data_IF_806416852188
#
_entry.id   IF_806416852188
#
_cell.length_a   1.000
_cell.length_b   1.000
_cell.length_c   1.000
_cell.angle_alpha   90.00
_cell.angle_beta   90.00
_cell.angle_gamma   90.00
#
_symmetry.space_group_name_H-M   'P 1'
#
loop_
_entity.id
_entity.type
_entity.pdbx_description
1 polymer ?
#
# COMPACT_ATOMS: atom_id res chain seq x y z
N UNK A 1 -43.12 -15.33 -46.61
CA UNK A 1 -43.37 -14.49 -45.65
C UNK A 1 -42.44 -14.23 -44.39
N UNK A 2 -42.33 -12.76 -43.94
CA UNK A 2 -41.11 -12.82 -43.00
C UNK A 2 -42.00 -12.46 -41.19
N UNK A 3 -41.47 -13.06 -40.59
CA UNK A 3 -42.59 -13.27 -39.28
C UNK A 3 -41.34 -12.20 -38.08
N UNK A 4 -42.17 -11.39 -37.48
CA UNK A 4 -42.25 -10.12 -36.25
C UNK A 4 -42.63 -11.01 -35.52
N UNK A 5 -41.35 -10.63 -34.46
CA UNK A 5 -41.93 -10.33 -32.88
C UNK A 5 -41.98 -8.62 -32.43
N UNK A 6 -42.67 -8.47 -31.75
CA UNK A 6 -42.78 -7.10 -31.41
C UNK A 6 -42.69 -6.26 -29.80
N UNK A 7 -41.93 -6.08 -29.54
CA UNK A 7 -41.71 -4.90 -28.45
C UNK A 7 -42.07 -3.40 -27.84
N UNK A 8 -42.95 -3.17 -27.25
CA UNK A 8 -43.26 -1.74 -27.35
C UNK A 8 -42.54 -1.16 -26.25
N UNK A 9 -41.80 -1.75 -25.56
CA UNK A 9 -40.99 -1.15 -24.34
C UNK A 9 -39.64 -1.30 -24.76
N UNK A 10 -38.97 -0.50 -25.54
CA UNK A 10 -37.84 -0.25 -26.07
C UNK A 10 -37.38 1.39 -25.83
N UNK A 11 -36.47 1.27 -25.59
CA UNK A 11 -35.16 2.77 -25.26
C UNK A 11 -33.55 2.79 -25.54
N UNK A 12 -33.53 3.59 -26.33
CA UNK A 12 -32.08 3.91 -26.65
C UNK A 12 -31.29 4.16 -25.33
N UNK A 13 -30.19 3.37 -25.12
CA UNK A 13 -29.19 3.43 -24.10
C UNK A 13 -28.11 4.19 -24.37
N UNK A 14 -27.02 4.39 -23.60
CA UNK A 14 -25.28 4.05 -24.13
C UNK A 14 -24.78 2.81 -23.64
N UNK A 15 -24.14 2.49 -24.61
CA UNK A 15 -23.47 0.77 -24.53
C UNK A 15 -22.25 1.40 -22.98
N UNK A 16 -23.01 1.12 -22.10
CA UNK A 16 -22.17 1.59 -20.78
C UNK A 16 -23.25 1.78 -19.65
N UNK A 17 -23.17 1.42 -18.34
CA UNK A 17 -23.96 1.94 -16.77
C UNK A 17 -23.83 3.21 -16.65
N UNK A 18 -24.41 3.88 -16.57
CA UNK A 18 -24.43 5.30 -15.73
C UNK A 18 -23.84 5.37 -14.42
N UNK A 19 -22.28 5.86 -14.53
CA UNK A 19 -21.87 6.33 -13.15
C UNK A 19 -21.87 7.02 -12.46
N UNK A 20 -22.35 6.93 -10.93
CA UNK A 20 -22.61 7.88 -9.81
C UNK A 20 -21.41 8.48 -9.18
N UNK A 21 -21.42 9.77 -9.27
CA UNK A 21 -20.54 10.68 -8.61
C UNK A 21 -20.44 10.51 -7.47
N UNK A 22 -19.70 10.23 -6.15
CA UNK A 22 -20.01 10.15 -4.58
C UNK A 22 -19.35 10.73 -3.88
N UNK A 23 -19.51 11.18 -3.08
CA UNK A 23 -18.35 11.98 -2.21
C UNK A 23 -17.97 10.64 -1.13
N UNK A 24 -16.41 10.61 -1.26
CA UNK A 24 -15.41 9.98 -0.51
C UNK A 24 -15.75 10.25 1.03
N UNK A 25 -15.60 11.37 1.46
CA UNK A 25 -15.39 11.88 2.55
C UNK A 25 -16.19 12.95 3.10
N UNK A 26 -16.79 13.24 4.26
CA UNK A 26 -17.41 14.40 4.85
C UNK A 26 -17.03 15.02 4.83
N UNK A 27 -17.78 16.63 4.68
CA UNK A 27 -17.10 18.03 4.93
C UNK A 27 -17.71 18.88 3.80
N UNK A 28 -17.17 20.39 4.36
CA UNK A 28 -17.81 21.62 4.14
C UNK A 28 -17.48 21.78 2.36
N UNK A 29 -18.09 22.24 1.51
CA UNK A 29 -17.96 22.15 -0.08
C UNK A 29 -17.52 23.09 -0.40
N UNK A 30 -15.78 24.05 -0.72
CA UNK A 30 -15.14 24.87 -0.67
C UNK A 30 -15.42 25.06 -2.20
N UNK A 31 -15.50 23.98 -3.32
CA UNK A 31 -16.04 24.28 -4.89
C UNK A 31 -16.67 23.26 -5.68
N UNK A 32 -17.27 23.13 -6.24
CA UNK A 32 -18.33 22.39 -7.04
C UNK A 32 -17.79 22.50 -9.06
N UNK A 33 -17.03 21.90 -9.38
CA UNK A 33 -17.05 22.56 -11.10
C UNK A 33 -18.68 21.36 -11.92
N UNK A 34 -19.25 21.00 -10.91
CA UNK A 34 -20.24 20.13 -11.46
C UNK A 34 -21.74 20.96 -11.98
N UNK A 35 -22.08 20.61 -13.42
CA UNK A 35 -22.44 21.28 -14.14
C UNK A 35 -23.80 20.36 -15.14
N UNK A 36 -25.15 20.34 -15.29
CA UNK A 36 -25.46 19.59 -16.15
C UNK A 36 -25.34 19.68 -17.38
N UNK A 37 -24.96 18.42 -17.84
CA UNK A 37 -24.55 18.65 -19.60
C UNK A 37 -23.27 18.93 -19.40
N UNK A 38 -22.40 18.97 -18.77
CA UNK A 38 -20.95 19.29 -18.83
C UNK A 38 -20.39 18.14 -19.43
N UNK A 39 -19.29 18.07 -20.19
CA UNK A 39 -18.51 16.94 -20.53
C UNK A 39 -17.24 17.20 -19.36
N UNK A 40 -16.76 15.91 -19.13
CA UNK A 40 -16.01 15.68 -17.98
C UNK A 40 -15.22 14.44 -18.58
N UNK A 41 -13.50 14.74 -18.26
CA UNK A 41 -12.77 13.38 -18.57
C UNK A 41 -12.21 12.69 -17.43
N UNK A 42 -11.75 11.60 -17.48
CA UNK A 42 -11.45 10.88 -16.21
C UNK A 42 -10.36 11.67 -15.25
N UNK A 43 -10.87 11.43 -13.93
CA UNK A 43 -9.83 12.27 -13.10
C UNK A 43 -9.53 13.91 -13.10
N UNK A 44 -11.04 14.30 -13.62
CA UNK A 44 -10.98 15.75 -13.80
C UNK A 44 -11.54 15.90 -12.10
N UNK A 45 -11.23 17.59 -11.37
CA UNK A 45 -11.65 17.25 -10.48
C UNK A 45 -12.82 18.40 -10.81
N UNK A 46 -14.39 17.58 -10.04
CA UNK A 46 -15.77 18.00 -9.89
C UNK A 46 -16.32 19.11 -8.88
N UNK A 47 -15.52 18.40 -7.35
CA UNK A 47 -16.09 19.01 -6.41
C UNK A 47 -14.35 19.02 -5.57
N UNK A 48 -14.76 20.10 -4.22
CA UNK A 48 -13.31 19.96 -3.34
C UNK A 48 -13.64 20.46 -1.96
N UNK A 49 -13.62 19.28 -1.37
CA UNK A 49 -14.15 19.56 0.10
C UNK A 49 -13.09 20.71 0.83
N UNK A 50 -13.32 21.05 2.50
CA UNK A 50 -12.68 21.20 3.05
C UNK A 50 -11.55 20.70 3.73
N UNK A 51 -10.15 21.04 3.17
CA UNK A 51 -9.25 19.59 3.75
C UNK A 51 -7.93 20.55 4.67
N UNK A 52 -8.39 21.70 5.61
CA UNK A 52 -7.39 22.71 5.68
C UNK A 52 -6.93 22.04 6.98
N UNK A 53 -7.92 21.63 7.61
CA UNK A 53 -7.28 20.77 9.25
C UNK A 53 -6.07 19.61 9.02
N UNK A 54 -6.80 18.85 7.70
CA UNK A 54 -6.00 17.77 7.26
C UNK A 54 -4.99 18.13 6.92
N UNK A 55 -4.44 18.59 6.27
CA UNK A 55 -3.06 19.76 5.50
C UNK A 55 -2.67 20.07 6.76
N UNK A 56 -2.88 20.59 7.78
CA UNK A 56 -2.30 21.02 9.13
C UNK A 56 -1.74 19.46 9.90
N UNK A 57 -2.33 19.30 9.88
CA UNK A 57 -2.51 17.41 10.82
C UNK A 57 -0.64 17.25 9.79
N UNK A 58 -0.94 17.27 8.75
CA UNK A 58 -0.22 16.50 7.85
C UNK A 58 1.49 17.30 7.70
N UNK A 59 1.34 18.25 7.62
CA UNK A 59 2.27 19.25 7.94
C UNK A 59 3.00 19.37 9.25
N UNK A 60 2.16 19.15 10.52
CA UNK A 60 2.73 18.87 11.66
C UNK A 60 3.57 17.53 11.82
N UNK A 61 3.00 16.18 11.09
CA UNK A 61 3.41 14.82 10.96
C UNK A 61 4.83 15.24 10.16
N UNK A 62 5.07 15.98 9.11
CA UNK A 62 5.95 16.14 8.57
C UNK A 62 7.28 16.70 9.32
N UNK A 63 6.84 17.94 9.77
CA UNK A 63 7.70 18.52 11.03
C UNK A 63 8.12 17.30 11.86
N UNK A 64 7.53 16.70 12.91
CA UNK A 64 7.97 15.86 13.54
C UNK A 64 8.45 14.54 13.16
N UNK A 65 8.31 13.97 11.94
CA UNK A 65 9.46 13.23 11.23
C UNK A 65 10.15 13.49 11.24
N UNK A 66 11.01 15.03 10.41
CA UNK A 66 12.05 15.70 9.95
C UNK A 66 13.02 16.38 10.93
N UNK A 67 12.40 16.38 12.43
CA UNK A 67 12.89 16.34 13.74
C UNK A 67 13.66 15.10 14.17
N UNK A 68 12.99 14.04 13.81
CA UNK A 68 13.51 12.51 14.75
C UNK A 68 14.75 12.39 13.43
N UNK A 69 14.59 12.82 12.15
CA UNK A 69 15.81 12.27 11.35
C UNK A 69 17.21 12.56 12.25
N UNK A 70 17.68 13.65 12.50
CA UNK A 70 18.56 14.33 13.33
C UNK A 70 18.86 13.43 14.50
N UNK A 71 17.86 12.74 14.82
CA UNK A 71 18.42 12.74 16.48
C UNK A 71 18.78 11.13 16.42
N UNK A 72 18.02 10.29 15.11
CA UNK A 72 18.39 9.07 14.78
C UNK A 72 19.61 8.82 14.54
N UNK A 73 20.32 9.92 13.40
CA UNK A 73 21.76 10.31 12.80
C UNK A 73 22.73 10.76 14.33
N UNK A 74 22.39 11.40 15.28
CA UNK A 74 22.85 11.75 16.40
C UNK A 74 23.33 10.17 17.11
N UNK A 75 22.26 9.48 17.63
CA UNK A 75 22.41 8.33 18.23
C UNK A 75 23.10 7.12 17.44
N UNK A 76 23.28 7.18 15.73
CA UNK A 76 23.68 6.60 15.47
C UNK A 76 25.38 6.78 15.62
N UNK A 77 25.64 7.81 15.37
CA UNK A 77 26.91 8.46 15.35
C UNK A 77 27.66 7.93 16.76
N UNK A 78 26.84 8.43 17.96
CA UNK A 78 27.20 7.80 19.40
C UNK A 78 27.28 6.66 19.38
N UNK A 79 26.73 5.86 18.67
CA UNK A 79 27.07 4.45 18.71
C UNK A 79 28.26 3.62 18.07
N UNK A 80 28.37 4.68 16.87
CA UNK A 80 29.91 4.49 16.52
C UNK A 80 31.08 4.39 17.11
N UNK A 81 30.97 6.12 17.81
CA UNK A 81 32.18 6.50 18.68
C UNK A 81 32.15 5.63 19.70
N UNK A 82 31.13 4.69 20.72
CA UNK A 82 31.33 4.47 21.63
C UNK A 82 32.19 2.91 21.42
N UNK A 83 31.66 2.52 20.19
CA UNK A 83 32.39 1.16 19.07
C UNK A 83 33.55 1.48 18.88
N UNK A 84 34.13 2.52 18.39
CA UNK A 84 35.63 3.15 18.36
C UNK A 84 36.16 2.82 19.36
N UNK A 85 35.38 3.45 20.62
CA UNK A 85 36.27 3.80 21.58
C UNK A 85 36.68 2.11 22.59
N UNK A 86 35.55 1.43 22.38
CA UNK A 86 36.16 0.09 22.67
C UNK A 86 37.05 -0.73 21.98
N UNK A 87 37.27 -0.46 21.12
CA UNK A 87 38.54 -0.96 20.20
C UNK A 87 39.48 -0.26 20.65
N UNK A 88 39.55 0.91 20.83
CA UNK A 88 40.89 1.47 21.14
C UNK A 88 41.76 0.92 22.79
N UNK A 89 40.92 1.06 23.46
CA UNK A 89 40.50 0.63 25.07
C UNK A 89 41.10 -0.91 25.10
N UNK A 90 40.74 -1.16 24.25
CA UNK A 90 40.63 -3.05 24.11
C UNK A 90 42.13 -3.24 23.85
N UNK A 91 43.05 -2.69 22.64
CA UNK A 91 44.07 -2.67 22.61
C UNK A 91 44.92 -2.01 23.84
N UNK A 92 45.09 -0.76 24.32
CA UNK A 92 45.49 -0.18 25.02
C UNK A 92 45.33 -0.87 26.06
N UNK A 93 44.25 -1.99 27.20
CA UNK A 93 44.43 -2.80 28.21
C UNK A 93 45.24 -3.67 27.49
N UNK A 94 44.86 -4.31 26.40
CA UNK A 94 46.03 -5.28 25.68
C UNK A 94 47.71 -5.69 26.04
N UNK A 95 48.05 -4.09 25.49
CA UNK A 95 49.39 -4.23 25.49
C UNK A 95 49.75 -3.62 27.10
N UNK A 96 48.91 -3.31 27.76
CA UNK A 96 49.22 -2.90 29.64
C UNK A 96 49.43 -4.31 30.29
N UNK A 97 48.68 -5.56 29.71
CA UNK A 97 47.92 -6.51 30.86
C UNK A 97 50.06 -7.38 29.96
N UNK A 98 49.80 -6.99 29.01
CA UNK A 98 51.26 -7.79 28.62
C UNK A 98 52.63 -7.38 28.93
N UNK A 99 52.71 -6.21 29.36
CA UNK A 99 53.68 -5.13 29.57
C UNK A 99 54.24 -5.52 31.32
N UNK A 100 52.70 -5.83 32.08
CA UNK A 100 52.81 -6.07 33.48
C UNK A 100 52.83 -7.59 33.48
N UNK A 101 52.99 -8.59 32.55
CA UNK A 101 53.35 -10.20 32.65
C UNK A 101 54.73 -9.93 32.82
N UNK A 102 54.99 -9.42 31.61
CA UNK A 102 56.86 -9.16 31.30
C UNK A 102 57.27 -8.47 32.79
N UNK A 103 56.84 -7.74 33.22
CA UNK A 103 57.62 -7.63 34.43
C UNK A 103 57.61 -8.22 35.33
N UNK A 104 56.40 -8.87 35.60
CA UNK A 104 56.36 -9.98 36.61
C UNK A 104 57.11 -11.59 36.54
N UNK A 105 57.36 -11.37 35.48
CA UNK A 105 57.56 -12.88 34.67
C UNK A 105 59.77 -12.51 34.97
N UNK A 106 60.25 -11.18 34.57
CA UNK A 106 61.54 -10.86 35.05
C UNK A 106 61.28 -10.91 36.50
N UNK A 107 60.60 -9.81 37.52
CA UNK A 107 61.06 -10.27 39.10
C UNK A 107 60.67 -11.62 39.83
N UNK A 108 59.86 -12.42 39.03
CA UNK A 108 59.67 -13.86 39.24
C UNK A 108 61.12 -14.81 38.92
N UNK A 109 61.64 -14.28 37.91
CA UNK A 109 63.38 -14.59 37.86
C UNK A 109 64.03 -14.37 38.90
N UNK A 110 64.12 -12.94 39.04
CA UNK A 110 65.30 -12.75 39.86
C UNK A 110 64.80 -13.41 41.33
N UNK A 111 63.83 -13.31 41.46
CA UNK A 111 63.53 -14.02 42.99
C UNK A 111 64.05 -15.14 43.02
N UNK A 112 63.75 -15.89 41.88
CA UNK A 112 64.51 -17.61 42.21
C UNK A 112 65.39 -17.79 42.16
N UNK A 113 66.55 -16.89 41.21
CA UNK A 113 67.75 -16.27 41.46
C UNK A 113 68.27 -16.22 42.70
N UNK A 114 67.50 -15.20 42.93
CA UNK A 114 67.84 -14.81 44.72
C UNK A 114 67.68 -16.02 45.65
N UNK A 115 66.88 -16.36 45.48
CA UNK A 115 66.13 -17.49 46.66
C UNK A 115 67.37 -18.42 46.11
N UNK A 116 67.49 -19.32 45.00
CA UNK A 116 68.89 -20.34 44.70
C UNK A 116 70.47 -19.59 45.28
N UNK A 117 70.88 -18.18 45.46
CA UNK A 117 71.97 -17.77 46.36
C UNK A 117 71.75 -17.81 47.53
N UNK A 118 70.55 -17.55 48.33
CA UNK A 118 70.47 -17.54 49.62
C UNK A 118 70.42 -19.11 49.95
N UNK A 119 69.83 -19.80 49.56
CA UNK A 119 70.01 -21.57 49.42
C UNK A 119 71.32 -21.72 49.23
N UNK A 120 72.29 -21.72 48.41
CA UNK A 120 73.82 -21.94 48.92
C UNK A 120 74.05 -20.87 49.73
N UNK A 121 73.64 -19.38 49.90
CA UNK A 121 74.75 -18.99 50.92
C UNK A 121 74.62 -19.77 52.73
N UNK A 122 73.25 -20.06 52.50
CA UNK A 122 73.00 -21.06 53.98
C UNK A 122 73.55 -22.41 54.20
N UNK A 123 74.33 -23.24 53.04
CA UNK A 123 74.84 -24.44 53.07
C UNK A 123 76.14 -24.04 53.41
N UNK A 124 76.49 -23.00 52.74
CA UNK A 124 78.39 -22.75 52.87
C UNK A 124 78.49 -21.69 54.19
N UNK A 125 77.55 -21.46 54.45
CA UNK A 125 77.60 -21.04 56.53
C UNK A 125 77.35 -22.28 57.58
N UNK A 126 76.17 -23.06 57.03
CA UNK A 126 76.54 -24.25 57.82
C UNK A 126 77.70 -25.23 57.83
N UNK A 127 78.54 -24.98 56.48
CA UNK A 127 79.96 -25.43 56.26
C UNK A 127 81.04 -24.76 56.90
N UNK A 128 81.03 -23.94 57.55
CA UNK A 128 81.64 -22.48 58.22
C UNK A 128 82.34 -21.83 57.42
N UNK A 129 82.07 -21.54 55.80
CA UNK A 129 82.99 -21.34 54.78
C UNK A 129 81.95 -19.68 54.58
N UNK A 130 81.29 -19.27 54.95
CA UNK A 130 80.53 -17.82 54.53
C UNK A 130 80.01 -17.54 56.08
N UNK A 131 80.78 -16.08 56.28
CA UNK A 131 79.71 -15.22 57.16
C UNK A 131 78.50 -14.95 57.65
N UNK A 132 78.07 -15.10 59.06
CA UNK A 132 76.51 -15.30 59.22
C UNK A 132 75.51 -13.86 58.47
N UNK A 133 76.69 -13.06 58.53
CA UNK A 133 75.55 -11.30 58.27
C UNK A 133 75.87 -11.79 56.03
N UNK A 134 76.73 -12.40 56.09
CA UNK A 134 76.55 -12.51 54.44
C UNK A 134 75.39 -13.88 53.98
N UNK A 135 74.95 -14.40 54.54
CA UNK A 135 74.16 -15.51 54.90
C UNK A 135 72.94 -14.98 54.81
N UNK A 136 72.54 -13.91 56.22
CA UNK A 136 71.43 -12.78 56.47
C UNK A 136 71.09 -11.96 55.82
N UNK A 137 72.64 -11.27 54.51
CA UNK A 137 72.30 -10.84 53.55
C UNK A 137 71.38 -11.16 52.15
N UNK A 138 71.83 -11.85 51.97
CA UNK A 138 71.33 -12.95 50.62
C UNK A 138 69.90 -13.79 51.31
N UNK A 139 69.29 -13.75 52.49
CA UNK A 139 68.36 -14.12 53.04
C UNK A 139 67.68 -12.80 52.82
N UNK A 140 67.72 -11.97 52.94
CA UNK A 140 66.84 -10.69 53.09
C UNK A 140 67.14 -9.99 51.49
N UNK A 141 67.74 -10.02 50.70
CA UNK A 141 67.57 -9.78 49.54
C UNK A 141 66.74 -10.87 48.55
N UNK A 142 66.94 -12.17 48.77
CA UNK A 142 65.54 -13.19 48.11
C UNK A 142 64.69 -12.97 48.89
N UNK A 143 64.33 -12.51 50.00
CA UNK A 143 63.15 -12.04 50.76
C UNK A 143 62.61 -10.53 50.21
N UNK A 144 63.31 -9.94 49.87
CA UNK A 144 63.20 -8.14 49.18
C UNK A 144 62.39 -8.63 47.43
N UNK A 145 63.36 -9.49 47.05
CA UNK A 145 62.87 -10.01 45.32
C UNK A 145 61.24 -10.72 45.33
N UNK A 146 61.34 -11.52 46.56
CA UNK A 146 60.05 -12.08 46.45
C UNK A 146 58.68 -11.54 46.93
N UNK A 147 59.40 -10.32 47.73
CA UNK A 147 58.52 -9.39 47.65
C UNK A 147 57.73 -8.82 46.66
N UNK A 148 58.95 -8.24 45.95
CA UNK A 148 58.71 -7.13 44.18
C UNK A 148 58.15 -7.83 43.61
N UNK A 149 58.21 -9.44 43.65
CA UNK A 149 57.55 -10.17 42.49
C UNK A 149 56.18 -10.43 42.91
N UNK A 150 55.97 -10.94 44.23
CA UNK A 150 54.45 -10.73 44.89
C UNK A 150 53.66 -9.69 44.46
N UNK A 151 54.02 -8.35 44.73
CA UNK A 151 53.98 -6.79 44.29
C UNK A 151 53.15 -7.02 42.70
N UNK A 152 53.90 -7.62 42.03
CA UNK A 152 53.81 -6.88 40.73
C UNK A 152 53.01 -8.37 40.51
N UNK A 153 52.64 -9.78 41.05
CA UNK A 153 51.52 -10.32 40.72
C UNK A 153 50.05 -9.90 41.27
N UNK A 154 50.03 -9.24 42.25
CA UNK A 154 48.86 -8.58 42.87
C UNK A 154 48.59 -7.20 41.98
N UNK A 155 49.12 -6.72 41.38
CA UNK A 155 48.99 -5.56 40.20
C UNK A 155 48.31 -6.46 38.90
N UNK A 156 49.16 -7.45 38.51
CA UNK A 156 47.93 -8.54 37.35
C UNK A 156 46.81 -8.95 37.65
N UNK A 157 46.62 -9.24 38.79
CA UNK A 157 45.39 -9.63 39.13
C UNK A 157 44.35 -8.76 39.74
N UNK A 158 44.46 -7.69 39.47
CA UNK A 158 43.98 -6.42 39.73
C UNK A 158 43.13 -6.29 38.22
N UNK A 159 44.19 -6.19 37.30
CA UNK A 159 44.14 -5.44 36.09
C UNK A 159 42.35 -6.31 35.40
N UNK A 160 42.73 -7.37 35.45
CA UNK A 160 41.50 -8.44 34.69
C UNK A 160 39.95 -7.89 35.24
N UNK A 161 40.07 -8.01 36.66
CA UNK A 161 38.76 -7.91 36.95
C UNK A 161 38.59 -6.05 36.54
N UNK A 162 38.86 -5.07 37.16
CA UNK A 162 38.78 -3.93 36.40
C UNK A 162 38.39 -4.02 35.02
N UNK A 163 39.06 -4.63 33.84
CA UNK A 163 38.74 -4.79 32.54
C UNK A 163 37.45 -4.92 32.67
N UNK A 164 36.96 -6.28 33.04
CA UNK A 164 35.33 -6.81 33.28
C UNK A 164 34.50 -5.95 33.38
N UNK A 165 34.66 -4.80 34.58
CA UNK A 165 33.37 -4.08 35.06
C UNK A 165 33.95 -3.01 33.66
N UNK A 166 34.37 -2.39 33.15
CA UNK A 166 34.20 -1.38 32.45
C UNK A 166 33.77 -2.12 31.14
N UNK A 167 33.73 -3.06 30.77
CA UNK A 167 33.17 -3.71 29.63
C UNK A 167 31.80 -3.75 29.58
N UNK A 168 31.39 -4.56 31.44
CA UNK A 168 29.88 -4.34 31.42
C UNK A 168 29.56 -2.98 31.47
N UNK A 169 30.13 -2.01 31.76
CA UNK A 169 29.32 -0.72 32.15
C UNK A 169 28.96 -0.18 30.34
N UNK A 170 30.10 -0.71 29.58
CA UNK A 170 29.94 -0.13 28.17
C UNK A 170 29.17 -1.09 27.28
N UNK A 171 28.66 -2.18 27.90
CA UNK A 171 27.41 -3.00 27.43
C UNK A 171 26.27 -2.62 28.14
N UNK A 172 25.74 -2.34 28.81
CA UNK A 172 24.84 -1.07 29.07
C UNK A 172 24.78 -0.08 28.79
N UNK A 173 25.63 1.08 28.68
CA UNK A 173 25.71 1.98 27.38
C UNK A 173 24.80 1.61 26.42
N UNK A 174 25.83 0.67 25.76
CA UNK A 174 25.34 0.12 24.01
C UNK A 174 24.08 0.10 24.19
N UNK A 175 23.34 -1.08 25.01
CA UNK A 175 21.84 -1.25 25.21
C UNK A 175 21.26 -0.67 25.12
N UNK A 176 21.21 0.84 25.92
CA UNK A 176 20.73 2.05 25.81
C UNK A 176 20.38 2.38 24.97
N UNK A 177 21.77 3.29 24.42
CA UNK A 177 21.39 3.68 22.70
C UNK A 177 20.94 2.29 21.46
N UNK A 178 21.19 1.77 22.06
CA UNK A 178 20.19 0.91 21.03
C UNK A 178 18.55 0.94 21.21
N UNK A 179 18.29 1.17 22.65
CA UNK A 179 16.73 0.81 22.91
C UNK A 179 16.27 2.83 22.50
N UNK A 180 17.11 3.44 22.64
CA UNK A 180 16.73 4.60 22.26
C UNK A 180 16.78 4.63 20.87
N UNK A 181 18.02 3.81 19.85
CA UNK A 181 17.56 3.91 18.58
C UNK A 181 16.11 3.50 18.17
N UNK A 182 15.94 2.25 18.61
CA UNK A 182 14.38 1.95 18.43
C UNK A 182 13.36 2.29 18.68
N UNK A 183 13.64 2.98 19.92
CA UNK A 183 12.03 4.22 19.84
C UNK A 183 12.13 5.13 19.55
N UNK A 184 12.85 5.87 18.69
CA UNK A 184 13.11 7.00 18.09
C UNK A 184 12.61 6.32 16.72
N UNK A 185 13.50 5.12 15.76
CA UNK A 185 12.74 4.99 14.73
C UNK A 185 11.68 4.20 14.90
N UNK A 186 10.65 4.08 15.62
CA UNK A 186 9.39 3.55 15.99
C UNK A 186 8.53 4.92 16.11
N UNK A 187 8.78 5.64 16.92
CA UNK A 187 8.05 7.04 16.71
C UNK A 187 8.37 7.54 15.14
N UNK A 188 9.24 7.55 14.37
CA UNK A 188 9.40 7.75 13.29
C UNK A 188 8.55 6.81 11.77
N UNK A 189 8.54 6.05 12.33
CA UNK A 189 7.83 4.81 11.76
C UNK A 189 6.24 5.25 11.83
N UNK A 190 5.94 5.29 12.98
CA UNK A 190 4.32 6.07 13.47
C UNK A 190 4.25 7.29 12.65
N UNK A 191 5.53 8.41 12.87
CA UNK A 191 4.87 9.64 12.18
C UNK A 191 4.66 9.29 10.49
N UNK A 192 5.65 8.44 10.00
CA UNK A 192 5.40 8.24 8.48
C UNK A 192 4.18 7.17 7.90
N UNK A 193 3.79 6.61 8.70
CA UNK A 193 2.70 5.72 8.77
C UNK A 193 1.28 6.72 8.94
N UNK A 194 1.04 7.95 9.77
CA UNK A 194 0.38 8.84 9.80
C UNK A 194 0.36 9.75 8.89
N UNK A 195 1.29 10.24 8.07
CA UNK A 195 1.32 10.59 6.87
C UNK A 195 0.79 10.24 5.84
N UNK A 196 1.00 9.11 5.62
CA UNK A 196 0.03 8.36 4.20
C UNK A 196 -1.10 8.49 4.68
N UNK A 197 -1.26 7.95 5.61
CA UNK A 197 -2.89 7.93 6.23
C UNK A 197 -3.46 9.48 6.11
N UNK A 198 -3.05 10.90 6.39
CA UNK A 198 -3.77 11.87 6.22
C UNK A 198 -3.39 12.23 4.76
N UNK A 199 -2.31 11.84 3.73
CA UNK A 199 -2.77 12.30 2.61
C UNK A 199 -3.44 11.88 1.46
N UNK A 200 -3.81 10.27 2.00
CA UNK A 200 -4.91 10.06 1.57
C UNK A 200 -6.37 10.53 2.06
N UNK A 201 -6.49 10.98 3.40
CA UNK A 201 -7.61 11.54 3.65
C UNK A 201 -7.72 12.89 3.45
N UNK A 202 -6.57 13.86 2.61
CA UNK A 202 -6.68 14.86 1.92
C UNK A 202 -7.34 14.34 0.50
N UNK A 203 -6.88 13.73 -0.37
CA UNK A 203 -6.79 13.06 -1.52
C UNK A 203 -8.27 12.20 -1.54
N UNK A 204 -8.80 11.69 -0.86
CA UNK A 204 -10.51 11.88 -0.67
C UNK A 204 -11.50 13.16 -0.55
N UNK A 205 -11.26 14.07 -0.27
CA UNK A 205 -11.62 15.33 -0.24
C UNK A 205 -11.96 16.09 -1.52
N UNK A 206 -10.93 15.30 -2.64
CA UNK A 206 -10.98 15.75 -4.15
C UNK A 206 -12.03 14.86 -4.89
N UNK A 207 -12.93 15.18 -5.14
CA UNK A 207 -14.04 14.57 -5.92
C UNK A 207 -13.75 14.46 -7.43
N UNK A 208 -13.43 13.32 -7.90
CA UNK A 208 -12.68 13.52 -9.15
C UNK A 208 -13.18 12.35 -10.11
N UNK A 209 -14.04 12.86 -11.46
CA UNK A 209 -14.43 11.87 -12.38
C UNK A 209 -13.99 10.80 -12.64
N UNK A 210 -14.84 8.93 -12.19
CA UNK A 210 -14.04 8.39 -12.22
C UNK A 210 -14.25 7.98 -14.05
N UNK A 211 -14.36 8.48 -15.17
CA UNK A 211 -14.88 7.72 -16.37
C UNK A 211 -15.07 9.46 -16.96
N UNK A 212 -14.13 9.64 -18.34
CA UNK A 212 -14.69 10.48 -19.21
C UNK A 212 -16.28 10.44 -20.11
N UNK A 213 -16.65 11.35 -19.72
CA UNK A 213 -18.35 11.63 -20.26
C UNK A 213 -19.07 12.85 -20.01
N UNK A 214 -20.42 12.78 -19.66
CA UNK A 214 -21.44 13.78 -19.67
C UNK A 214 -22.31 13.80 -18.31
N UNK A 215 -21.97 14.56 -17.73
CA UNK A 215 -22.85 15.14 -16.24
C UNK A 215 -24.45 14.68 -17.26
N UNK A 216 -24.68 13.90 -16.87
CA UNK A 216 -26.31 13.97 -17.03
C UNK A 216 -27.51 14.10 -15.69
N UNK A 217 -26.93 13.95 -14.10
CA UNK A 217 -27.77 14.53 -13.62
C UNK A 217 -26.71 15.23 -12.47
N UNK A 218 -27.02 16.08 -11.87
CA UNK A 218 -26.13 16.88 -10.65
C UNK A 218 -26.57 17.10 -9.76
N UNK A 219 -26.45 17.29 -8.27
CA UNK A 219 -27.05 17.97 -7.57
C UNK A 219 -26.87 19.44 -7.44
N UNK A 220 -27.65 20.66 -6.65
CA UNK A 220 -27.57 22.07 -6.58
C UNK A 220 -27.05 21.69 -5.14
N UNK A 221 -25.56 21.66 -5.65
CA UNK A 221 -24.14 22.08 -4.58
C UNK A 221 -24.05 23.53 -4.40
N UNK A 222 -24.03 24.22 -3.36
CA UNK A 222 -23.20 25.66 -3.21
C UNK A 222 -22.29 25.25 -2.26
N UNK A 223 -21.00 26.41 -2.57
CA UNK A 223 -19.99 26.56 -1.54
C UNK A 223 -20.67 27.00 -0.29
N UNK A 224 -19.63 26.48 0.66
CA UNK A 224 -20.57 26.14 2.29
C UNK A 224 -21.43 25.37 2.28
N UNK A 225 -22.18 24.08 1.64
CA UNK A 225 -22.99 23.52 1.83
C UNK A 225 -22.25 21.97 2.73
N UNK A 226 -22.62 21.77 3.45
CA UNK A 226 -22.06 20.04 4.33
C UNK A 226 -22.30 19.23 3.08
N UNK A 227 -21.23 18.06 2.78
CA UNK A 227 -21.57 17.26 2.27
C UNK A 227 -21.74 15.83 2.94
N UNK A 228 -22.07 14.87 3.04
CA UNK A 228 -22.04 13.50 3.72
C UNK A 228 -21.54 12.38 2.66
N UNK A 229 -20.51 11.45 3.18
CA UNK A 229 -19.73 10.51 2.82
C UNK A 229 -20.73 9.72 2.20
N UNK A 230 -20.51 8.99 1.28
CA UNK A 230 -21.29 8.43 -0.34
C UNK A 230 -22.53 9.42 -0.66
N UNK A 231 -22.97 10.19 -0.30
CA UNK A 231 -23.97 11.35 -0.69
C UNK A 231 -23.86 11.51 -2.32
N UNK A 232 -24.35 10.92 -3.17
CA UNK A 232 -24.18 11.01 -4.50
C UNK A 232 -24.50 12.60 -5.18
N UNK A 233 -23.60 12.90 -5.43
CA UNK A 233 -23.51 14.25 -6.29
C UNK A 233 -23.92 14.65 -7.65
N UNK A 234 -23.65 13.52 -8.89
CA UNK A 234 -24.12 13.56 -9.91
C UNK A 234 -24.14 11.93 -10.65
N UNK A 235 -24.14 12.29 -11.98
CA UNK A 235 -24.19 11.07 -12.53
C UNK A 235 -23.49 11.24 -13.97
N UNK A 236 -22.46 10.42 -14.42
CA UNK A 236 -21.57 10.67 -15.61
C UNK A 236 -22.00 9.57 -16.72
N UNK A 237 -23.08 9.95 -17.40
CA UNK A 237 -22.80 9.11 -18.88
C UNK A 237 -21.70 9.35 -19.72
N UNK A 238 -21.30 8.04 -19.72
CA UNK A 238 -19.58 7.79 -20.27
C UNK A 238 -20.28 7.87 -22.01
N UNK A 239 -19.14 8.25 -22.70
CA UNK A 239 -19.00 8.35 -24.43
C UNK A 239 -19.07 6.76 -24.85
N UNK A 240 -20.56 6.19 -24.83
CA UNK A 240 -20.64 5.22 -25.55
C UNK A 240 -20.94 5.20 -26.59
N UNK A 241 -20.86 3.87 -27.58
CA UNK A 241 -22.17 3.39 -28.55
C UNK A 241 -23.64 3.68 -28.00
N UNK A 242 -24.58 4.19 -28.67
CA UNK A 242 -25.74 4.00 -28.41
C UNK A 242 -26.12 2.73 -28.68
N UNK A 243 -27.39 1.93 -27.95
CA UNK A 243 -27.59 0.79 -28.08
C UNK A 243 -29.34 0.91 -27.87
N UNK A 244 -29.83 0.11 -28.32
CA UNK A 244 -31.01 -0.26 -28.25
C UNK A 244 -31.78 -1.55 -26.94
N UNK A 245 -31.74 -1.19 -25.90
CA UNK A 245 -32.53 -1.88 -24.73
C UNK A 245 -34.02 -2.18 -25.09
N UNK A 246 -34.58 -3.56 -25.68
CA UNK A 246 -35.92 -3.83 -25.42
C UNK A 246 -36.29 -4.97 -24.91
N UNK A 247 -37.64 -4.72 -23.90
CA UNK A 247 -38.33 -5.31 -23.23
C UNK A 247 -39.16 -6.26 -24.25
N UNK A 248 -39.11 -7.83 -23.96
CA UNK A 248 -40.12 -8.72 -24.71
C UNK A 248 -40.65 -9.54 -23.92
N UNK A 249 -41.63 -10.01 -24.19
CA UNK A 249 -42.74 -10.86 -22.91
C UNK A 249 -41.66 -12.64 -24.02
N UNK A 250 -41.43 -13.21 -22.58
CA UNK A 250 -40.50 -14.67 -22.69
C UNK A 250 -41.21 -15.87 -23.40
N UNK A 251 -42.55 -15.53 -24.04
CA UNK A 251 -43.06 -16.11 -25.28
C UNK A 251 -42.53 -16.25 -26.48
N UNK A 252 -42.29 -14.33 -26.75
CA UNK A 252 -41.79 -13.97 -27.96
C UNK A 252 -40.50 -14.03 -27.75
N UNK A 253 -39.16 -13.89 -27.42
CA UNK A 253 -38.34 -14.04 -27.23
C UNK A 253 -37.49 -15.41 -26.98
N UNK A 254 -38.33 -16.21 -26.00
CA UNK A 254 -37.41 -17.29 -25.82
C UNK A 254 -37.48 -18.16 -26.98
N UNK A 255 -36.39 -19.23 -27.46
CA UNK A 255 -36.20 -19.89 -28.84
C UNK A 255 -36.32 -19.50 -29.92
N UNK A 256 -36.57 -17.88 -30.26
CA UNK A 256 -36.95 -17.24 -31.06
C UNK A 256 -36.29 -16.04 -31.54
N UNK A 257 -35.58 -15.46 -30.46
CA UNK A 257 -34.46 -14.23 -30.82
C UNK A 257 -33.03 -14.70 -30.26
N UNK A 258 -32.21 -14.46 -31.79
CA UNK A 258 -31.05 -14.63 -31.39
C UNK A 258 -29.85 -13.58 -32.16
N UNK A 259 -29.03 -13.47 -31.61
CA UNK A 259 -27.60 -12.29 -31.75
C UNK A 259 -27.79 -12.57 -33.34
N UNK A 260 -27.56 -11.50 -34.23
CA UNK A 260 -27.09 -11.47 -35.37
C UNK A 260 -28.54 -11.67 -36.07
N UNK A 261 -30.09 -11.73 -35.38
CA UNK A 261 -31.25 -10.79 -36.30
C UNK A 261 -31.15 -9.38 -36.46
N UNK A 262 -31.39 -9.26 -37.96
CA UNK A 262 -32.44 -7.50 -37.81
C UNK A 262 -33.14 -7.67 -37.45
N UNK A 263 -33.23 -5.80 -37.15
CA UNK A 263 -34.76 -5.48 -35.99
C UNK A 263 -34.72 -3.60 -36.93
N UNK A 264 -35.74 -3.27 -36.33
CA UNK A 264 -36.47 -1.95 -36.90
C UNK A 264 -37.03 -1.52 -36.11
N UNK A 265 -36.25 -0.24 -35.70
CA UNK A 265 -36.86 0.47 -34.30
C UNK A 265 -37.41 1.83 -34.41
N UNK A 266 -38.61 1.98 -34.03
CA UNK A 266 -39.41 3.48 -34.34
C UNK A 266 -39.46 3.87 -33.20
N UNK A 267 -38.82 5.19 -32.86
CA UNK A 267 -38.70 6.08 -32.17
C UNK A 267 -40.03 7.12 -31.71
N UNK A 268 -40.50 7.06 -29.92
CA UNK A 268 -41.42 8.12 -30.05
C UNK A 268 -41.08 9.15 -30.45
N UNK A 269 -42.07 10.17 -30.81
CA UNK A 269 -41.66 11.40 -30.96
C UNK A 269 -41.24 11.81 -32.72
N UNK A 270 -40.98 10.84 -33.17
CA UNK A 270 -40.26 10.62 -34.86
C UNK A 270 -41.40 9.95 -35.28
N UNK A 271 -42.65 10.84 -36.04
CA UNK A 271 -42.91 10.13 -36.94
C UNK A 271 -42.15 9.10 -38.04
N UNK A 272 -42.64 7.80 -38.21
CA UNK A 272 -41.49 7.08 -39.50
C UNK A 272 -41.63 7.28 -40.63
N UNK A 273 -42.72 8.09 -40.91
CA UNK A 273 -43.27 8.64 -42.43
C UNK A 273 -42.52 9.60 -42.85
N UNK A 274 -41.98 10.54 -41.68
CA UNK A 274 -41.28 11.26 -42.15
C UNK A 274 -39.88 11.97 -41.55
N UNK A 275 -39.63 10.45 -40.86
CA UNK A 275 -38.21 10.41 -40.30
C UNK A 275 -37.11 9.37 -40.78
N UNK A 276 -38.29 8.32 -41.07
CA UNK A 276 -38.00 6.90 -41.48
C UNK A 276 -37.96 6.17 -39.84
N UNK A 277 -37.02 4.87 -39.91
CA UNK A 277 -36.68 4.00 -38.92
C UNK A 277 -35.16 3.88 -38.63
N UNK A 278 -34.95 3.39 -37.52
CA UNK A 278 -33.46 2.90 -37.19
C UNK A 278 -33.11 1.72 -37.53
N UNK A 279 -32.15 0.88 -38.19
CA UNK A 279 -32.27 -0.34 -38.66
C UNK A 279 -31.71 -0.98 -37.49
N UNK A 280 -31.26 -1.83 -36.91
CA UNK A 280 -30.43 -2.26 -35.59
C UNK A 280 -30.46 -4.20 -35.65
N UNK A 281 -29.13 -4.18 -34.86
CA UNK A 281 -29.12 -5.85 -35.71
C UNK A 281 -29.37 -6.60 -33.97
N UNK A 282 -30.06 -7.21 -33.26
CA UNK A 282 -29.60 -8.00 -31.83
C UNK A 282 -28.58 -8.28 -31.64
N UNK A 283 -27.59 -8.01 -30.89
CA UNK A 283 -26.32 -8.04 -30.01
C UNK A 283 -26.29 -9.28 -29.18
N UNK A 284 -27.55 -8.91 -27.91
CA UNK A 284 -27.16 -10.02 -27.26
C UNK A 284 -28.69 -10.09 -26.46
N UNK A 285 -28.92 -11.18 -26.13
CA UNK A 285 -30.58 -12.07 -25.63
C UNK A 285 -30.26 -12.45 -24.16
N UNK A 286 -30.34 -11.64 -23.07
CA UNK A 286 -30.56 -12.01 -21.86
C UNK A 286 -31.34 -13.66 -21.57
N UNK A 287 -30.46 -13.97 -20.72
CA UNK A 287 -30.82 -15.97 -20.69
C UNK A 287 -31.64 -15.50 -19.25
N UNK A 288 -31.76 -14.76 -18.81
CA UNK A 288 -32.76 -14.34 -16.77
C UNK A 288 -34.07 -13.68 -17.20
N UNK A 289 -34.80 -14.56 -17.05
CA UNK A 289 -36.70 -13.33 -16.88
C UNK A 289 -36.48 -12.30 -15.43
N UNK A 290 -36.55 -11.09 -15.72
CA UNK A 290 -36.84 -9.89 -15.27
C UNK A 290 -37.90 -9.43 -14.99
N UNK A 291 -38.75 -9.61 -13.87
CA UNK A 291 -39.90 -8.63 -13.67
C UNK A 291 -41.20 -8.89 -14.69
N UNK A 292 -40.80 -10.82 -15.13
CA UNK A 292 -41.59 -11.50 -16.29
C UNK A 292 -41.29 -10.82 -17.72
N UNK A 293 -40.38 -10.48 -17.75
CA UNK A 293 -39.73 -9.85 -19.02
C UNK A 293 -38.03 -10.32 -19.50
N UNK A 294 -38.11 -10.19 -20.56
CA UNK A 294 -36.27 -10.88 -21.14
C UNK A 294 -35.95 -9.59 -21.96
N UNK A 295 -34.72 -8.55 -21.23
CA UNK A 295 -34.10 -7.96 -22.16
C UNK A 295 -33.06 -8.28 -23.03
N UNK A 296 -33.84 -7.53 -24.30
CA UNK A 296 -32.60 -8.02 -25.42
C UNK A 296 -32.52 -6.38 -25.86
N UNK A 297 -30.74 -6.71 -26.42
CA UNK A 297 -29.65 -5.69 -26.22
C UNK A 297 -29.38 -5.33 -27.61
N UNK A 298 -29.84 -4.21 -28.60
CA UNK A 298 -29.38 -4.02 -30.11
C UNK A 298 -28.72 -3.19 -30.00
N UNK A 299 -27.68 -3.34 -31.19
CA UNK A 299 -26.76 -2.62 -31.83
C UNK A 299 -27.55 -2.00 -32.97
N UNK A 300 -27.22 -0.25 -33.00
CA UNK A 300 -27.70 0.77 -33.92
C UNK A 300 -26.73 0.61 -35.07
N UNK A 301 -27.18 0.28 -36.05
CA UNK A 301 -26.49 0.03 -37.79
C UNK A 301 -26.76 1.50 -37.73
N UNK A 302 -25.14 1.83 -38.80
CA UNK A 302 -25.00 2.85 -39.52
C UNK A 302 -25.83 3.01 -40.60
N UNK A 303 -26.71 4.44 -40.74
CA UNK A 303 -27.96 4.61 -41.65
C UNK A 303 -28.03 5.64 -41.88
N UNK A 304 -27.56 5.65 -43.45
CA UNK A 304 -27.54 7.38 -43.83
C UNK A 304 -29.04 7.66 -44.16
N UNK A 305 -30.12 7.48 -44.16
CA UNK A 305 -30.79 7.70 -44.36
C UNK A 305 -32.20 8.50 -43.35
N UNK A 306 -31.86 7.79 -41.88
CA UNK A 306 -32.51 8.38 -40.20
C UNK A 306 -31.79 10.14 -40.13
N UNK A 307 -32.98 11.09 -40.41
CA UNK A 307 -32.76 12.12 -39.67
C UNK A 307 -32.67 12.77 -38.54
N UNK A 308 -32.99 11.26 -38.03
CA UNK A 308 -33.48 11.24 -35.77
C UNK A 308 -32.18 11.41 -35.44
N UNK A 309 -32.15 12.55 -34.42
CA UNK A 309 -31.01 12.72 -33.57
C UNK A 309 -31.65 11.95 -32.61
N UNK A 310 -30.31 10.94 -32.50
CA UNK A 310 -30.08 10.21 -31.64
C UNK A 310 -29.61 10.30 -30.07
N UNK A 311 -30.23 10.30 -29.25
CA UNK A 311 -30.13 10.25 -28.14
C UNK A 311 -30.78 9.60 -27.26
N UNK A 312 -29.52 9.44 -25.25
CA UNK A 312 -29.88 8.18 -24.31
C UNK A 312 -31.42 8.73 -24.10
N UNK A 313 -32.08 7.67 -23.97
CA UNK A 313 -33.13 7.84 -23.18
C UNK A 313 -34.95 8.15 -23.84
N UNK A 314 -34.61 8.18 -25.67
CA UNK A 314 -35.63 7.79 -26.25
C UNK A 314 -35.83 7.09 -26.45
N UNK A 315 -37.35 6.69 -26.14
CA UNK A 315 -38.96 6.00 -26.26
C UNK A 315 -38.72 5.06 -27.46
N UNK A 316 -39.41 4.02 -27.71
CA UNK A 316 -39.47 2.94 -29.08
C UNK A 316 -39.94 2.22 -28.88
N UNK A 317 -40.43 1.14 -29.92
CA UNK A 317 -40.48 0.05 -29.85
C UNK A 317 -39.45 -0.54 -31.14
N UNK A 318 -39.72 -1.84 -31.19
CA UNK A 318 -38.60 -2.59 -31.77
C UNK A 318 -39.27 -3.97 -32.43
N UNK A 319 -39.42 -4.14 -33.79
CA UNK A 319 -39.36 -5.03 -34.52
C UNK A 319 -38.15 -5.89 -34.99
N UNK A 320 -38.40 -7.30 -34.39
CA UNK A 320 -37.32 -8.32 -34.60
C UNK A 320 -37.86 -9.34 -35.88
N UNK A 321 -36.71 -9.50 -37.07
CA UNK A 321 -37.44 -10.30 -37.73
C UNK A 321 -36.32 -11.67 -36.94
N UNK A 322 -37.64 -12.52 -37.20
CA UNK A 322 -37.46 -14.16 -36.47
C UNK A 322 -37.23 -15.18 -37.26
N UNK A 323 -38.06 -14.88 -38.43
CA UNK A 323 -38.15 -16.18 -39.56
C UNK A 323 -38.17 -15.87 -40.69
N UNK A 324 -37.65 -16.21 -42.16
CA UNK A 324 -38.54 -16.04 -43.45
C UNK A 324 -38.75 -17.23 -43.78
N UNK A 325 -40.02 -17.17 -43.70
CA UNK A 325 -40.57 -18.57 -44.03
C UNK A 325 -41.48 -18.82 -45.56
N UNK A 326 -40.74 -19.74 -46.09
CA UNK A 326 -41.58 -19.78 -47.46
C UNK A 326 -43.13 -20.51 -47.38
N UNK A 327 -43.97 -19.49 -48.36
CA UNK A 327 -45.46 -20.14 -48.38
C UNK A 327 -45.77 -21.60 -48.19
N UNK A 328 -44.75 -22.40 -48.93
CA UNK A 328 -44.71 -23.99 -49.29
C UNK A 328 -43.83 -24.41 -47.61
N UNK A 329 -43.57 -23.94 -47.15
CA UNK A 329 -42.69 -24.39 -45.40
C UNK A 329 -43.69 -24.11 -44.76
N UNK A 330 -44.98 -23.02 -44.77
CA UNK A 330 -46.43 -22.71 -44.09
C UNK A 330 -47.35 -24.27 -44.08
N UNK A 331 -47.15 -24.08 -45.47
CA UNK A 331 -48.63 -25.26 -45.64
C UNK A 331 -48.38 -26.77 -45.36
N UNK A 332 -46.40 -27.04 -45.48
CA UNK A 332 -46.06 -28.55 -44.74
C UNK A 332 -46.11 -28.36 -43.31
N UNK A 333 -45.86 -26.96 -42.15
CA UNK A 333 -45.90 -27.29 -41.21
C UNK A 333 -47.35 -27.56 -40.69
N UNK A 334 -48.15 -26.55 -41.02
CA UNK A 334 -49.69 -26.79 -41.09
C UNK A 334 -50.26 -28.22 -40.77
N UNK A 335 -49.71 -28.69 -42.30
CA UNK A 335 -50.51 -29.81 -42.80
C UNK A 335 -49.58 -31.19 -41.35
N UNK A 336 -48.10 -30.70 -40.84
CA UNK A 336 -47.40 -32.02 -40.01
C UNK A 336 -48.21 -31.58 -38.28
N UNK A 337 -48.96 -30.50 -38.21
CA UNK A 337 -49.31 -30.27 -36.96
C UNK A 337 -50.49 -30.96 -37.14
N UNK A 338 -51.38 -31.08 -38.33
CA UNK A 338 -52.40 -32.05 -38.02
C UNK A 338 -52.35 -33.57 -37.94
N UNK A 339 -51.00 -34.10 -38.86
CA UNK A 339 -50.44 -35.58 -38.70
C UNK A 339 -49.87 -35.80 -37.15
N UNK A 340 -49.21 -34.68 -36.62
CA UNK A 340 -48.74 -35.28 -35.04
C UNK A 340 -49.95 -35.21 -34.01
N UNK A 341 -51.24 -35.19 -34.02
CA UNK A 341 -51.70 -35.18 -33.10
C UNK A 341 -52.84 -36.26 -33.26
N UNK A 342 -52.58 -37.42 -33.33
CA UNK A 342 -53.13 -38.54 -33.60
C UNK A 342 -52.34 -39.54 -32.75
#
# INVERSE_FOLDING_TARGET
MTRYELSQSARLELDGAAYPVQANASGELIASTLALGKEVHRGEVLAELDDREQRLELQQERTRLASLEPQLAALRSQMQSEGQGRSDEHQVLGLSIEAARAQYREAQVQAKLAESQADRARRLRADGILSEADAQNASADAETKRAASESLRVVLSRLTPEQQVRERDRDVRQKQILTDIAKVQADASASAAAIHRLEYEVEQRVIRAPVSGRLGECATLRPGSHINEGQQLGVILPRGRLQIVAEFQPADALGKLRPGQHATVRLEGFPWTQFGTVPAEVSRVAGDIRDGKIRVELAVLPSGRSRIPLQHGLPGSVEVEVERISPLALVLRSAGQVLGAR
#
